data_IF_517316563173
#
_entry.id   IF_517316563173
#
_cell.length_a   1.000
_cell.length_b   1.000
_cell.length_c   1.000
_cell.angle_alpha   90.00
_cell.angle_beta   90.00
_cell.angle_gamma   90.00
#
_symmetry.space_group_name_H-M   'P 1'
#
loop_
_entity.id
_entity.type
_entity.pdbx_description
1 polymer ?
#
# COMPACT_ATOMS: atom_id res chain seq x y z
N UNK A 1 -20.78 16.72 -16.57
CA UNK A 1 -19.98 16.35 -17.41
C UNK A 1 -18.96 15.02 -16.64
N UNK A 2 -18.66 14.22 -17.57
CA UNK A 2 -17.24 13.38 -17.04
C UNK A 2 -16.54 13.61 -17.85
N UNK A 3 -15.15 14.64 -17.87
CA UNK A 3 -14.28 14.82 -18.52
C UNK A 3 -13.26 13.44 -18.39
N UNK A 4 -13.46 12.70 -19.94
CA UNK A 4 -12.77 11.91 -20.36
C UNK A 4 -11.49 12.48 -20.27
N UNK A 5 -10.49 12.08 -19.25
CA UNK A 5 -8.86 12.13 -19.23
C UNK A 5 -8.61 11.30 -20.81
N UNK A 6 -8.70 11.33 -21.61
CA UNK A 6 -7.87 10.77 -22.98
C UNK A 6 -6.59 11.32 -23.10
N UNK A 7 -5.58 10.63 -22.39
CA UNK A 7 -4.38 10.94 -23.24
C UNK A 7 -3.15 10.51 -22.27
N UNK A 8 -3.50 9.84 -20.95
CA UNK A 8 -2.18 8.97 -20.09
C UNK A 8 -2.07 7.89 -20.45
N UNK A 9 -1.56 7.34 -20.81
CA UNK A 9 -1.02 5.55 -21.15
C UNK A 9 0.39 5.63 -20.01
N UNK A 10 -0.39 4.40 -19.31
CA UNK A 10 0.82 4.36 -18.07
C UNK A 10 0.55 2.49 -17.89
N UNK A 11 2.84 2.39 -17.66
CA UNK A 11 3.03 1.12 -17.95
C UNK A 11 3.85 0.95 -16.26
N UNK A 12 3.65 0.22 -16.04
CA UNK A 12 4.54 -0.55 -14.43
C UNK A 12 4.90 -1.66 -14.73
N UNK A 13 6.27 -1.70 -14.90
CA UNK A 13 6.74 -2.84 -14.72
C UNK A 13 7.83 -3.42 -13.43
N UNK A 14 7.99 -4.29 -12.63
CA UNK A 14 8.30 -4.36 -11.68
C UNK A 14 8.73 -6.13 -11.44
N UNK A 15 9.71 -6.27 -10.22
CA UNK A 15 10.18 -7.32 -10.23
C UNK A 15 10.16 -7.59 -8.58
N UNK A 16 9.81 -8.76 -7.91
CA UNK A 16 10.41 -8.87 -6.44
C UNK A 16 10.68 -10.05 -6.08
N UNK A 17 11.76 -10.29 -5.36
CA UNK A 17 12.23 -11.69 -4.76
C UNK A 17 11.84 -11.54 -3.04
N UNK A 18 11.03 -12.52 -2.55
CA UNK A 18 10.97 -12.69 -0.94
C UNK A 18 11.44 -14.09 -0.45
N UNK A 19 12.15 -13.81 0.60
CA UNK A 19 12.98 -14.55 1.47
C UNK A 19 12.28 -14.74 2.90
N UNK A 20 11.70 -16.46 2.85
CA UNK A 20 11.32 -16.06 4.12
C UNK A 20 11.74 -17.63 5.02
N UNK A 21 11.01 -17.59 6.16
CA UNK A 21 11.45 -18.97 7.34
C UNK A 21 9.80 -19.07 8.05
N UNK A 22 9.41 -20.03 7.51
CA UNK A 22 7.91 -20.41 8.66
C UNK A 22 8.50 -21.26 9.84
N UNK A 23 7.74 -20.30 10.92
CA UNK A 23 7.94 -20.76 12.04
C UNK A 23 7.43 -20.26 13.25
N UNK A 24 7.20 -20.14 14.58
CA UNK A 24 7.25 -19.94 15.32
C UNK A 24 7.44 -18.19 15.28
N UNK A 25 8.90 -18.10 14.94
CA UNK A 25 9.76 -16.82 14.23
C UNK A 25 10.03 -16.90 12.70
N UNK A 26 9.21 -16.27 12.48
CA UNK A 26 8.87 -15.76 10.61
C UNK A 26 9.60 -15.12 10.20
N UNK A 27 11.18 -15.04 10.15
CA UNK A 27 11.73 -13.80 9.49
C UNK A 27 11.61 -13.85 7.67
N UNK A 28 11.93 -12.19 7.40
CA UNK A 28 11.20 -11.90 6.06
C UNK A 28 12.39 -11.05 5.74
N UNK A 29 12.57 -11.20 4.19
CA UNK A 29 13.20 -9.89 3.41
C UNK A 29 12.74 -9.95 2.24
N UNK A 30 12.63 -9.28 1.70
CA UNK A 30 11.65 -8.87 0.25
C UNK A 30 12.32 -7.46 -0.25
N UNK A 31 13.04 -7.79 -1.46
CA UNK A 31 13.43 -7.03 -2.43
C UNK A 31 12.52 -6.74 -3.59
N UNK A 32 12.21 -5.24 -3.86
CA UNK A 32 11.19 -4.84 -4.94
C UNK A 32 12.25 -3.36 -5.71
N UNK A 33 12.17 -3.89 -7.10
CA UNK A 33 12.26 -3.11 -8.31
C UNK A 33 11.13 -2.40 -9.24
N UNK A 34 10.86 -1.42 -9.37
CA UNK A 34 9.86 -1.44 -9.95
C UNK A 34 10.07 -0.07 -11.19
N UNK A 35 9.80 0.12 -12.61
CA UNK A 35 10.07 1.37 -13.50
C UNK A 35 8.71 1.78 -13.88
N UNK A 36 8.05 3.04 -13.90
CA UNK A 36 6.88 3.58 -14.34
C UNK A 36 7.10 4.14 -15.25
N UNK A 37 6.43 3.86 -16.44
CA UNK A 37 6.39 5.16 -17.90
C UNK A 37 5.44 5.58 -17.64
N UNK A 38 4.99 6.63 -18.19
CA UNK A 38 4.03 7.59 -18.41
C UNK A 38 3.81 8.01 -20.11
N UNK A 39 3.14 7.98 -20.97
CA UNK A 39 3.47 8.18 -22.68
C UNK A 39 4.56 7.98 -23.15
N UNK A 40 5.35 6.27 -22.79
CA UNK A 40 6.35 5.71 -22.89
C UNK A 40 7.52 6.47 -22.83
N UNK A 41 7.60 7.50 -22.16
CA UNK A 41 8.73 8.19 -21.15
C UNK A 41 8.79 7.36 -19.98
N UNK A 42 10.67 7.14 -19.48
CA UNK A 42 10.61 7.01 -18.07
C UNK A 42 10.11 7.82 -17.49
N UNK A 43 9.41 8.02 -15.75
CA UNK A 43 8.59 8.65 -15.01
C UNK A 43 9.19 8.51 -13.59
N UNK A 44 8.88 7.01 -13.27
CA UNK A 44 9.70 6.80 -11.74
C UNK A 44 10.32 5.74 -11.59
N UNK A 45 11.34 5.47 -11.06
CA UNK A 45 12.19 3.94 -10.96
C UNK A 45 12.13 3.94 -9.13
N UNK A 46 11.54 2.95 -8.37
CA UNK A 46 11.48 2.24 -7.27
C UNK A 46 12.55 1.55 -6.84
N UNK A 47 12.90 1.43 -5.65
CA UNK A 47 13.35 -0.18 -5.04
C UNK A 47 13.07 0.28 -3.76
N UNK A 48 12.99 -0.70 -3.15
CA UNK A 48 12.98 -0.73 -1.74
C UNK A 48 13.07 -2.38 -1.10
N UNK A 49 13.19 -2.21 -0.01
CA UNK A 49 13.70 -3.15 1.22
C UNK A 49 13.01 -3.22 2.15
N UNK A 50 12.17 -4.30 2.57
CA UNK A 50 11.59 -4.57 3.26
C UNK A 50 11.83 -5.68 4.14
N UNK A 51 12.52 -5.83 5.37
CA UNK A 51 12.79 -6.98 6.47
C UNK A 51 10.99 -6.74 7.10
N UNK A 52 11.06 -8.11 7.75
CA UNK A 52 9.86 -8.31 8.21
C UNK A 52 10.03 -9.39 9.54
N UNK A 53 9.34 -9.16 10.60
CA UNK A 53 9.70 -10.12 11.11
C UNK A 53 8.51 -10.61 12.18
N UNK A 54 8.07 -11.76 11.85
CA UNK A 54 6.20 -12.37 12.50
C UNK A 54 6.47 -13.27 13.56
N UNK A 55 6.22 -13.64 14.76
CA UNK A 55 5.90 -13.67 15.63
C UNK A 55 3.95 -14.35 16.20
N UNK A 56 4.52 -15.87 16.43
CA UNK A 56 3.15 -16.70 17.38
C UNK A 56 2.84 -16.79 18.13
N UNK A 57 2.07 -15.05 18.83
CA UNK A 57 2.28 -15.29 19.99
C UNK A 57 1.24 -16.35 21.05
N UNK A 58 0.45 -16.91 20.55
CA UNK A 58 -1.02 -17.93 20.63
C UNK A 58 -1.27 -18.52 19.16
N UNK A 59 -2.00 -19.66 19.22
CA UNK A 59 -2.59 -20.14 18.42
C UNK A 59 -4.05 -19.22 17.65
N UNK A 60 -3.89 -18.20 18.92
CA UNK A 60 -5.32 -17.26 17.78
C UNK A 60 -4.34 -15.84 17.38
N UNK A 61 -3.10 -15.38 17.95
CA UNK A 61 -2.65 -14.39 17.63
C UNK A 61 -1.64 -14.34 17.19
N UNK A 62 -1.25 -13.54 16.26
CA UNK A 62 0.18 -13.38 15.46
C UNK A 62 0.18 -11.89 15.47
N UNK A 63 1.43 -11.61 15.90
CA UNK A 63 2.11 -10.61 15.57
C UNK A 63 3.16 -10.05 14.31
N UNK A 64 2.99 -9.28 13.43
CA UNK A 64 4.11 -9.13 12.60
C UNK A 64 4.81 -7.68 12.65
N UNK A 65 5.84 -7.26 12.40
CA UNK A 65 6.48 -5.87 12.36
C UNK A 65 7.37 -6.12 11.11
N UNK A 66 7.02 -4.96 10.53
CA UNK A 66 7.72 -5.02 9.47
C UNK A 66 8.38 -3.36 8.42
N UNK A 67 9.80 -3.08 8.63
CA UNK A 67 10.12 -1.73 7.89
C UNK A 67 10.10 -1.88 6.65
N UNK A 68 10.45 -0.63 5.97
CA UNK A 68 10.41 -0.50 4.70
C UNK A 68 11.30 0.66 4.00
N UNK A 69 12.40 0.52 3.73
CA UNK A 69 13.34 1.65 3.07
C UNK A 69 13.33 1.28 1.62
N UNK A 70 12.51 2.94 0.93
CA UNK A 70 12.65 2.55 -0.20
C UNK A 70 13.37 4.32 -0.69
N UNK A 71 13.98 3.97 -1.98
CA UNK A 71 14.65 5.39 -2.75
C UNK A 71 13.51 5.11 -3.82
N UNK A 72 13.50 6.54 -4.62
CA UNK A 72 12.41 7.02 -5.68
C UNK A 72 13.29 7.85 -6.10
N UNK A 73 13.25 7.93 -7.61
CA UNK A 73 13.98 8.45 -8.74
C UNK A 73 12.52 8.83 -9.47
N UNK A 74 12.99 10.72 -10.02
CA UNK A 74 11.80 11.00 -10.67
C UNK A 74 12.46 11.62 -12.19
N UNK A 75 12.56 11.07 -13.53
CA UNK A 75 13.03 11.78 -14.29
C UNK A 75 13.00 13.12 -14.38
N UNK A 76 11.82 13.31 -14.82
CA UNK A 76 11.69 14.85 -15.38
C UNK A 76 10.92 15.98 -13.92
N UNK A 77 11.08 15.00 -12.93
CA UNK A 77 11.31 15.96 -11.55
C UNK A 77 11.95 15.59 -10.76
N UNK A 78 13.29 16.03 -10.86
CA UNK A 78 14.29 15.62 -9.49
C UNK A 78 14.22 16.12 -8.51
N UNK A 79 13.38 17.28 -8.16
CA UNK A 79 12.52 17.51 -6.34
C UNK A 79 12.11 16.76 -6.07
N UNK A 80 11.40 15.90 -6.87
CA UNK A 80 10.47 14.86 -5.89
C UNK A 80 11.17 13.53 -5.77
N UNK A 81 12.29 13.31 -5.94
CA UNK A 81 13.38 12.29 -5.59
C UNK A 81 13.60 12.21 -4.25
N UNK A 82 13.32 11.23 -3.91
CA UNK A 82 12.91 11.02 -2.27
C UNK A 82 13.67 9.54 -1.26
N UNK A 83 14.21 9.51 -0.32
CA UNK A 83 14.03 8.82 0.37
C UNK A 83 12.85 8.21 1.61
N UNK A 84 12.45 7.13 1.67
CA UNK A 84 11.10 6.29 2.60
C UNK A 84 11.53 5.54 3.48
N UNK A 85 11.73 6.01 4.99
CA UNK A 85 10.99 4.78 5.49
C UNK A 85 10.31 4.56 6.18
N UNK A 86 10.19 2.96 6.26
CA UNK A 86 8.67 2.83 6.58
C UNK A 86 8.19 2.13 7.74
N UNK A 87 8.15 2.44 9.16
CA UNK A 87 7.77 1.15 10.12
C UNK A 87 5.94 0.65 9.94
N UNK A 88 6.05 -0.46 10.24
CA UNK A 88 4.50 -0.81 10.74
C UNK A 88 4.53 -1.98 11.93
N UNK A 89 3.47 -2.15 11.99
CA UNK A 89 2.76 -3.48 13.70
C UNK A 89 1.96 -4.16 13.14
N UNK A 90 1.12 -5.45 12.84
CA UNK A 90 0.21 -5.70 12.32
C UNK A 90 -0.19 -6.88 13.46
N UNK A 91 -1.18 -6.70 14.14
CA UNK A 91 -1.77 -7.83 15.31
C UNK A 91 -2.81 -8.58 14.10
N UNK A 92 -3.02 -9.72 14.33
CA UNK A 92 -4.08 -10.87 13.74
C UNK A 92 -4.68 -11.82 15.27
N UNK A 93 -5.83 -11.54 15.37
CA UNK A 93 -6.55 -12.16 15.58
C UNK A 93 -7.00 -13.24 14.95
N UNK A 94 -6.61 -14.22 14.92
CA UNK A 94 -7.10 -15.80 14.12
C UNK A 94 -8.10 -16.66 15.21
N UNK A 95 -9.33 -16.52 14.20
CA UNK A 95 -10.32 -17.17 14.83
C UNK A 95 -11.01 -18.49 14.32
N UNK A 96 -9.90 -18.74 13.23
CA UNK A 96 -9.68 -20.52 12.51
C UNK A 96 -9.30 -20.23 11.78
N UNK A 97 -8.11 -20.61 12.13
CA UNK A 97 -6.60 -20.39 12.05
C UNK A 97 -6.49 -19.20 10.99
N UNK A 98 -6.33 -19.15 9.28
CA UNK A 98 -6.05 -18.55 8.56
C UNK A 98 -7.39 -17.88 7.79
N UNK A 99 -8.15 -19.05 7.89
CA UNK A 99 -9.78 -19.00 7.15
C UNK A 99 -10.48 -17.76 7.30
N UNK A 100 -10.94 -17.43 8.62
CA UNK A 100 -11.31 -16.57 9.45
C UNK A 100 -10.18 -15.59 10.21
N UNK A 101 -10.06 -14.28 9.98
CA UNK A 101 -9.39 -13.35 10.92
C UNK A 101 -9.99 -11.89 10.96
N UNK A 102 -9.57 -11.01 12.02
CA UNK A 102 -9.59 -9.69 11.83
C UNK A 102 -8.29 -9.29 12.29
N UNK A 103 -7.44 -8.60 11.58
CA UNK A 103 -5.90 -7.30 11.22
C UNK A 103 -6.03 -6.61 11.62
N UNK A 104 -5.70 -5.55 12.81
CA UNK A 104 -5.17 -4.54 12.73
C UNK A 104 -3.30 -3.99 12.84
N UNK A 105 -3.37 -3.08 12.11
CA UNK A 105 -1.98 -2.40 11.94
C UNK A 105 -2.15 -1.06 11.80
N UNK A 106 -0.56 -0.76 12.43
CA UNK A 106 -0.26 0.40 12.43
C UNK A 106 0.92 1.23 12.22
N UNK A 107 0.95 2.19 12.05
CA UNK A 107 2.47 2.33 11.51
C UNK A 107 2.80 4.00 11.08
N UNK A 108 3.69 4.40 10.89
CA UNK A 108 4.42 5.52 10.69
C UNK A 108 5.28 5.35 9.38
N UNK A 109 5.28 6.99 8.84
CA UNK A 109 5.91 6.78 7.50
C UNK A 109 6.56 8.43 7.55
N UNK A 110 7.70 8.15 6.91
CA UNK A 110 8.90 9.57 6.73
C UNK A 110 9.08 9.31 4.98
N UNK A 111 9.22 10.53 4.62
CA UNK A 111 9.37 10.66 3.30
C UNK A 111 10.03 11.69 3.07
N UNK A 112 11.82 11.65 2.58
CA UNK A 112 12.84 12.43 2.86
C UNK A 112 12.96 13.22 1.05
N UNK A 113 11.74 14.28 0.39
CA UNK A 113 12.15 14.77 -0.68
C UNK A 113 13.45 15.35 -0.92
N UNK A 114 14.03 15.55 -1.92
CA UNK A 114 15.35 16.41 -2.41
C UNK A 114 15.00 18.25 -2.46
N UNK A 115 13.45 18.17 -2.37
CA UNK A 115 12.84 20.01 -2.18
C UNK A 115 11.74 19.13 -0.68
N UNK A 116 11.55 20.10 0.32
CA UNK A 116 11.26 19.69 1.31
C UNK A 116 9.83 20.30 1.32
N UNK A 117 9.21 20.89 -0.10
CA UNK A 117 8.27 20.92 -0.24
C UNK A 117 7.22 19.51 -0.43
N UNK A 118 8.18 18.69 -1.00
CA UNK A 118 7.49 16.79 -1.31
C UNK A 118 8.04 16.15 0.08
N UNK A 119 8.55 16.61 1.15
CA UNK A 119 8.63 15.70 2.30
C UNK A 119 7.86 15.93 3.24
N UNK A 120 7.49 14.87 4.08
CA UNK A 120 6.50 14.75 4.55
C UNK A 120 6.62 13.81 5.77
N UNK A 121 5.88 13.47 6.90
CA UNK A 121 5.14 12.52 7.82
C UNK A 121 4.10 12.08 7.97
N UNK A 122 3.89 10.72 8.05
CA UNK A 122 2.58 10.12 7.81
C UNK A 122 1.98 8.92 8.75
N UNK A 123 0.79 9.48 9.36
CA UNK A 123 0.27 8.03 9.87
C UNK A 123 -0.34 7.36 9.30
N UNK A 124 -0.38 5.41 9.32
CA UNK A 124 -0.81 4.48 8.45
C UNK A 124 -2.01 3.99 9.30
N UNK A 125 -3.42 3.28 9.26
CA UNK A 125 -3.65 2.51 10.19
C UNK A 125 -4.58 1.75 8.67
N UNK A 126 -4.50 0.12 9.26
CA UNK A 126 -5.62 -0.31 8.34
C UNK A 126 -6.32 -1.52 9.35
N UNK A 127 -7.73 -1.59 9.33
CA UNK A 127 -8.34 -2.82 9.64
C UNK A 127 -8.65 -3.64 8.27
N UNK A 128 -8.81 -5.29 8.54
CA UNK A 128 -8.76 -5.64 7.42
C UNK A 128 -9.58 -7.00 8.13
N UNK A 129 -10.45 -7.72 8.02
CA UNK A 129 -11.62 -8.68 7.99
C UNK A 129 -11.11 -9.94 7.07
N UNK A 130 -11.00 -10.89 7.16
CA UNK A 130 -11.11 -12.10 6.20
C UNK A 130 -12.21 -13.45 6.51
N UNK A 131 -12.72 -13.46 5.39
CA UNK A 131 -13.44 -14.71 5.36
C UNK A 131 -13.72 -15.85 4.62
N UNK A 132 -13.10 -16.98 5.17
CA UNK A 132 -13.75 -18.28 4.02
C UNK A 132 -14.92 -18.18 3.94
N UNK A 133 -15.52 -18.51 2.82
CA UNK A 133 -17.15 -19.15 2.38
C UNK A 133 -17.10 -19.57 1.35
N UNK A 134 -17.14 -20.78 1.36
CA UNK A 134 -17.10 -22.23 0.98
C UNK A 134 -15.81 -22.33 0.39
N UNK A 135 -15.43 -22.31 -1.23
CA UNK A 135 -13.70 -22.47 -1.73
C UNK A 135 -13.29 -21.44 -2.16
N UNK A 136 -13.89 -19.95 -1.72
CA UNK A 136 -13.38 -18.85 -1.94
C UNK A 136 -13.09 -18.02 -0.54
N UNK A 137 -12.79 -16.50 -0.75
CA UNK A 137 -11.92 -15.65 0.35
C UNK A 137 -12.96 -14.49 0.06
N UNK A 138 -13.53 -14.15 0.98
CA UNK A 138 -14.04 -12.61 1.10
C UNK A 138 -13.25 -11.68 2.19
N UNK A 139 -12.74 -10.52 2.00
CA UNK A 139 -12.04 -9.64 2.62
C UNK A 139 -12.80 -8.20 2.65
N UNK A 140 -12.61 -7.74 3.63
CA UNK A 140 -12.84 -6.09 4.05
C UNK A 140 -12.43 -5.43 4.81
N UNK A 141 -11.82 -4.36 3.46
CA UNK A 141 -10.76 -3.27 4.13
C UNK A 141 -10.67 -1.62 4.38
N UNK A 142 -10.05 -1.53 5.61
CA UNK A 142 -10.37 0.09 5.75
C UNK A 142 -9.20 0.15 5.96
N UNK A 143 -8.17 1.04 5.09
CA UNK A 143 -7.29 1.83 5.10
C UNK A 143 -7.36 3.55 5.48
N UNK A 144 -6.38 3.96 6.04
CA UNK A 144 -6.10 5.37 6.49
C UNK A 144 -4.97 5.80 6.25
N UNK A 145 -4.68 6.75 5.98
CA UNK A 145 -3.07 7.73 6.17
C UNK A 145 -3.52 8.93 5.86
N UNK A 146 -2.67 9.76 6.95
CA UNK A 146 -2.86 11.20 7.24
C UNK A 146 -1.30 11.54 7.39
N UNK A 147 -1.33 12.75 6.67
CA UNK A 147 0.01 13.39 6.25
C UNK A 147 0.19 14.80 6.14
N UNK A 148 1.23 14.88 6.56
CA UNK A 148 1.78 16.16 7.13
C UNK A 148 3.18 16.67 6.40
N UNK A 149 3.17 17.66 6.04
CA UNK A 149 4.23 18.18 4.95
C UNK A 149 5.18 19.13 5.69
N UNK A 150 6.37 19.13 5.68
CA UNK A 150 7.40 19.50 6.19
C UNK A 150 7.63 20.87 5.62
N UNK A 151 7.21 21.49 4.79
CA UNK A 151 7.00 22.90 4.17
C UNK A 151 5.80 23.36 4.13
N UNK A 152 6.11 25.21 4.35
CA UNK A 152 4.33 25.39 4.37
C UNK A 152 4.68 25.89 2.72
N UNK A 153 3.19 25.97 2.56
CA UNK A 153 2.87 26.26 0.69
C UNK A 153 2.99 27.81 1.13
N UNK A 154 3.25 28.94 -0.05
CA UNK A 154 3.01 30.13 0.00
C UNK A 154 1.03 30.16 -0.48
N UNK A 155 0.90 29.68 -1.20
CA UNK A 155 -0.42 29.45 -1.51
C UNK A 155 -1.15 29.25 -0.33
N UNK A 156 -1.21 28.62 0.76
CA UNK A 156 -2.23 27.92 1.66
C UNK A 156 -1.30 29.14 2.96
N UNK A 157 -0.19 29.59 3.41
CA UNK A 157 0.11 30.33 4.04
C UNK A 157 0.47 29.55 5.60
N UNK A 158 -0.02 27.81 5.22
CA UNK A 158 0.49 26.81 6.54
C UNK A 158 0.91 25.49 5.46
N UNK A 159 1.44 24.82 6.14
CA UNK A 159 1.61 23.31 5.84
C UNK A 159 0.86 22.85 5.42
N UNK A 160 1.05 21.93 4.09
CA UNK A 160 -0.09 21.04 3.54
C UNK A 160 -0.87 19.82 4.59
N UNK A 161 -1.30 19.40 4.70
CA UNK A 161 -1.93 18.22 5.27
C UNK A 161 -3.19 17.39 4.77
N UNK A 162 -2.90 16.09 4.16
CA UNK A 162 -4.15 15.20 3.78
C UNK A 162 -4.55 14.19 4.60
N UNK A 163 -5.81 13.77 4.25
CA UNK A 163 -6.42 12.50 4.71
C UNK A 163 -6.94 11.62 3.84
N UNK A 164 -6.36 10.60 3.85
CA UNK A 164 -6.76 9.76 2.99
C UNK A 164 -7.88 8.71 3.52
N UNK A 165 -8.46 8.10 3.05
CA UNK A 165 -9.67 6.99 3.25
C UNK A 165 -9.70 6.05 2.23
N UNK A 166 -9.51 4.71 2.49
CA UNK A 166 -9.99 3.61 1.46
C UNK A 166 -10.75 3.00 2.63
N UNK A 167 -12.13 2.45 1.77
CA UNK A 167 -12.86 1.50 1.92
C UNK A 167 -12.75 0.08 0.34
N UNK A 168 -12.24 -1.12 1.16
CA UNK A 168 -12.50 -2.29 -0.25
C UNK A 168 -12.89 -3.50 -0.04
N UNK A 169 -13.43 -3.69 -0.79
CA UNK A 169 -14.51 -4.98 -0.38
C UNK A 169 -13.70 -6.22 -1.61
N UNK A 170 -12.76 -7.48 -1.12
CA UNK A 170 -12.25 -7.86 -2.37
C UNK A 170 -12.79 -10.06 -2.33
N UNK A 171 -12.61 -10.32 -3.14
CA UNK A 171 -13.22 -11.66 -3.08
C UNK A 171 -11.85 -12.20 -3.87
N UNK A 172 -11.40 -13.07 -3.15
CA UNK A 172 -10.42 -14.00 -3.78
C UNK A 172 -11.13 -15.64 -4.03
N UNK A 173 -10.89 -16.22 -5.40
CA UNK A 173 -11.65 -17.39 -6.11
C UNK A 173 -10.29 -18.50 -6.32
N UNK A 174 -9.82 -19.82 -5.51
CA UNK A 174 -9.19 -20.46 -6.37
C UNK A 174 -9.70 -21.07 -7.56
N UNK A 175 -9.27 -20.61 -8.78
CA UNK A 175 -9.59 -21.42 -10.28
C UNK A 175 -9.14 -22.94 -10.32
N UNK A 176 -8.25 -23.57 -10.32
CA UNK A 176 -7.66 -24.84 -10.14
C UNK A 176 -6.37 -24.38 -9.41
N UNK A 177 -5.65 -25.73 -9.39
CA UNK A 177 -4.37 -25.43 -8.72
C UNK A 177 -3.38 -25.21 -9.10
N UNK A 178 -2.56 -23.84 -8.16
CA UNK A 178 -2.09 -22.97 -8.63
C UNK A 178 -2.48 -21.50 -8.88
N UNK A 179 -3.75 -21.74 -9.52
CA UNK A 179 -4.50 -20.40 -9.78
C UNK A 179 -5.35 -19.55 -9.04
N UNK A 180 -5.69 -18.59 -8.92
CA UNK A 180 -6.36 -17.66 -8.13
C UNK A 180 -6.62 -16.68 -8.84
N UNK A 181 -7.87 -16.29 -9.28
CA UNK A 181 -8.61 -14.70 -9.53
C UNK A 181 -9.46 -13.82 -8.27
N UNK A 182 -8.80 -12.73 -8.22
CA UNK A 182 -9.22 -11.69 -7.58
C UNK A 182 -9.49 -10.51 -7.97
N UNK A 183 -11.07 -10.31 -7.79
CA UNK A 183 -12.24 -8.86 -7.71
C UNK A 183 -11.98 -8.05 -6.85
N UNK A 184 -11.43 -6.74 -6.55
CA UNK A 184 -11.70 -6.03 -5.68
C UNK A 184 -12.36 -4.65 -6.08
N UNK A 185 -13.19 -4.04 -5.59
CA UNK A 185 -14.16 -2.74 -5.64
C UNK A 185 -13.63 -2.39 -4.48
N UNK A 186 -13.44 -0.91 -4.94
CA UNK A 186 -13.33 0.01 -3.39
C UNK A 186 -13.75 1.51 -3.37
N UNK A 187 -13.65 2.34 -2.77
CA UNK A 187 -13.70 3.26 -2.57
C UNK A 187 -12.27 4.28 -1.99
N UNK A 188 -11.55 5.43 -3.18
CA UNK A 188 -11.10 6.27 -2.15
C UNK A 188 -11.77 7.65 -1.63
N UNK A 189 -11.22 8.25 -0.42
CA UNK A 189 -11.67 9.63 -0.33
C UNK A 189 -10.31 10.57 0.48
N UNK A 190 -9.96 11.32 -0.64
CA UNK A 190 -8.82 12.09 -0.19
C UNK A 190 -9.29 13.78 -0.02
N UNK A 191 -9.15 13.96 1.35
CA UNK A 191 -9.20 14.75 1.95
C UNK A 191 -7.63 16.39 2.02
N UNK A 192 -7.64 17.33 1.85
CA UNK A 192 -6.55 18.14 1.86
C UNK A 192 -6.83 19.55 2.22
N UNK A 193 -5.91 20.06 2.50
CA UNK A 193 -6.48 21.82 3.01
C UNK A 193 -5.71 22.41 1.90
N UNK A 194 -5.12 21.52 0.58
CA UNK A 194 -5.01 21.87 -0.44
C UNK A 194 -6.32 21.38 -1.26
N UNK A 195 -7.23 22.59 -1.97
CA UNK A 195 -8.34 21.94 -2.55
C UNK A 195 -8.28 21.65 -3.89
N UNK A 196 -7.11 21.79 -4.52
CA UNK A 196 -6.89 20.78 -5.76
C UNK A 196 -6.10 19.68 -5.60
N UNK A 197 -6.18 19.10 -4.48
CA UNK A 197 -5.86 18.07 -4.05
C UNK A 197 -6.85 17.22 -3.49
N UNK A 198 -8.13 17.80 -3.39
CA UNK A 198 -9.36 16.70 -2.77
C UNK A 198 -10.34 16.48 -4.14
N UNK A 199 -10.24 14.81 -3.93
CA UNK A 199 -11.35 13.91 -5.32
C UNK A 199 -11.48 12.65 -4.38
N UNK A 200 -12.66 12.10 -4.71
CA UNK A 200 -13.37 10.80 -4.72
C UNK A 200 -13.28 9.84 -5.35
N UNK A 201 -13.02 8.61 -5.60
CA UNK A 201 -13.24 8.05 -6.60
C UNK A 201 -13.33 6.67 -6.32
N UNK A 202 -14.10 5.90 -7.06
CA UNK A 202 -14.20 4.43 -7.60
C UNK A 202 -13.33 3.95 -7.95
N UNK A 203 -12.75 2.65 -7.57
CA UNK A 203 -11.99 1.76 -8.02
C UNK A 203 -12.41 0.20 -8.09
N UNK A 204 -11.98 -0.57 -9.61
CA UNK A 204 -12.69 -1.57 -9.90
C UNK A 204 -11.34 -2.04 -10.23
N UNK A 205 -10.68 -3.32 -9.42
CA UNK A 205 -9.51 -4.35 -9.98
C UNK A 205 -9.58 -5.59 -10.05
N UNK A 206 -9.16 -6.25 -11.58
CA UNK A 206 -9.05 -7.35 -11.29
C UNK A 206 -7.50 -7.95 -11.39
N UNK A 207 -7.62 -9.37 -10.39
CA UNK A 207 -6.38 -9.63 -11.12
C UNK A 207 -6.41 -11.29 -11.65
N UNK A 208 -5.35 -12.07 -12.05
CA UNK A 208 -5.27 -13.49 -11.94
C UNK A 208 -3.48 -14.00 -11.27
N UNK A 209 -3.55 -14.36 -10.37
CA UNK A 209 -2.19 -15.16 -9.52
C UNK A 209 -2.37 -16.12 -10.19
N UNK A 210 -1.04 -16.54 -9.94
CA UNK A 210 -0.62 -18.07 -10.37
C UNK A 210 0.75 -18.30 -10.12
N UNK A 211 0.81 -19.70 -8.96
CA UNK A 211 1.29 -20.43 -7.56
C UNK A 211 2.05 -21.48 -8.16
N UNK A 212 2.93 -21.62 -8.46
CA UNK A 212 4.14 -23.05 -8.83
C UNK A 212 4.84 -23.76 -7.55
#
# INVERSE_FOLDING_TARGET
QWQDITGYDSDIQSGFIRLSRRGVWSPELALLAADAHVDGRDFLQLRRVSPAFGYLISPRWYLRLQGDISDKQFNDYPDRDSQQVRVRSTLYWLMDKTDRYLSLQGGIKRENAKADLYSYDAFLSRLRWKQAVGSWFWFLTLKTEYREYQQERVSLGEARQDMRWRLSSSVEWPLSVGFRLTVEAGHDIYHSNLDVADYSQNRFETGLHWDY
#
